data_IF_235028562001
#
_entry.id   IF_235028562001
#
_cell.length_a   1.000
_cell.length_b   1.000
_cell.length_c   1.000
_cell.angle_alpha   90.00
_cell.angle_beta   90.00
_cell.angle_gamma   90.00
#
_symmetry.space_group_name_H-M   'P 1'
#
loop_
_entity.id
_entity.type
_entity.pdbx_description
1 polymer ?
#
# COMPACT_ATOMS: atom_id res chain seq x y z
N UNK A 1 47.55 -21.09 27.45
CA UNK A 1 46.10 -20.35 26.66
C UNK A 1 45.80 -18.74 27.33
N UNK A 2 45.78 -17.58 27.39
CA UNK A 2 45.76 -16.70 28.09
C UNK A 2 44.39 -16.30 28.89
N UNK A 3 44.23 -16.24 30.34
CA UNK A 3 42.55 -15.98 30.76
C UNK A 3 42.10 -14.55 29.20
N UNK A 4 43.21 -13.68 29.25
CA UNK A 4 43.16 -12.27 28.83
C UNK A 4 42.17 -12.88 27.49
N UNK A 5 42.97 -13.73 26.60
CA UNK A 5 42.28 -13.92 25.27
C UNK A 5 41.37 -14.84 25.03
N UNK A 6 40.83 -15.20 25.90
CA UNK A 6 39.50 -15.88 26.24
C UNK A 6 38.31 -15.08 26.57
N UNK A 7 38.53 -13.89 27.69
CA UNK A 7 38.23 -13.01 27.88
C UNK A 7 37.59 -11.79 26.74
N UNK A 8 38.60 -11.65 25.97
CA UNK A 8 38.55 -10.78 24.55
C UNK A 8 37.66 -11.56 23.64
N UNK A 9 38.14 -12.64 23.42
CA UNK A 9 36.99 -13.67 22.41
C UNK A 9 35.84 -13.72 22.82
N UNK A 10 35.40 -14.17 24.41
CA UNK A 10 33.94 -13.75 24.13
C UNK A 10 32.92 -12.75 24.29
N UNK A 11 34.24 -11.52 24.67
CA UNK A 11 33.65 -9.80 24.22
C UNK A 11 33.38 -9.82 23.04
N UNK A 12 33.99 -10.42 22.13
CA UNK A 12 34.10 -10.31 20.72
C UNK A 12 32.99 -10.95 19.94
N UNK A 13 32.15 -12.27 20.52
CA UNK A 13 31.74 -12.78 20.33
C UNK A 13 29.64 -12.33 20.61
N UNK A 14 29.88 -11.48 22.05
CA UNK A 14 29.19 -10.87 22.58
C UNK A 14 28.87 -9.68 21.65
N UNK A 15 29.73 -9.18 21.32
CA UNK A 15 29.23 -8.14 20.18
C UNK A 15 29.14 -7.76 19.03
N UNK A 16 29.29 -9.15 18.44
CA UNK A 16 29.30 -9.76 17.16
C UNK A 16 27.02 -10.58 17.71
N UNK A 17 27.29 -11.36 18.50
CA UNK A 17 26.06 -11.49 18.51
C UNK A 17 25.00 -10.39 18.39
N UNK A 18 24.58 -9.36 19.38
CA UNK A 18 24.52 -8.17 20.00
C UNK A 18 23.69 -7.46 18.37
N UNK A 19 25.03 -7.61 17.35
CA UNK A 19 25.00 -6.60 15.97
C UNK A 19 23.72 -7.73 14.80
N UNK A 20 23.80 -9.08 15.53
CA UNK A 20 23.16 -9.60 14.36
C UNK A 20 21.63 -9.84 15.00
N UNK A 21 21.33 -8.86 16.59
CA UNK A 21 20.20 -8.59 16.97
C UNK A 21 19.47 -7.25 16.23
N UNK A 22 20.23 -6.68 15.56
CA UNK A 22 19.92 -5.35 14.74
C UNK A 22 19.42 -5.74 12.88
N UNK A 23 19.06 -6.90 12.73
CA UNK A 23 17.70 -7.32 11.72
C UNK A 23 16.61 -7.16 12.11
N UNK A 24 16.34 -6.67 13.59
CA UNK A 24 15.01 -5.77 13.37
C UNK A 24 15.62 -4.49 12.08
N UNK A 25 15.21 -5.03 11.28
CA UNK A 25 14.22 -3.81 10.30
C UNK A 25 13.40 -3.56 11.00
N UNK A 26 13.20 -2.00 11.12
CA UNK A 26 12.10 -1.34 11.82
C UNK A 26 11.05 -1.93 10.83
N UNK A 27 10.00 -2.38 11.17
CA UNK A 27 8.84 -2.54 11.00
C UNK A 27 8.57 -1.05 10.42
N UNK A 28 8.71 -0.45 9.54
CA UNK A 28 8.17 0.87 8.88
C UNK A 28 6.75 0.22 8.85
N UNK A 29 6.14 0.38 9.75
CA UNK A 29 4.75 0.06 9.37
C UNK A 29 4.45 1.32 8.32
N UNK A 30 4.15 0.87 7.21
CA UNK A 30 3.57 1.19 6.30
C UNK A 30 2.51 1.96 5.79
N UNK A 31 2.64 3.27 6.81
CA UNK A 31 1.10 3.94 7.03
C UNK A 31 0.36 3.20 5.60
N UNK A 32 -0.76 2.90 5.71
CA UNK A 32 -1.42 2.73 4.38
C UNK A 32 -2.03 4.21 3.83
N UNK A 33 -1.50 4.69 3.27
CA UNK A 33 -1.80 6.13 2.64
C UNK A 33 -2.94 5.78 1.83
N UNK A 34 -4.12 6.92 2.48
CA UNK A 34 -4.67 7.57 1.15
C UNK A 34 -5.02 8.24 0.11
N UNK A 35 -4.70 7.76 -0.59
CA UNK A 35 -4.79 8.57 -2.53
C UNK A 35 -5.51 8.75 -2.22
N UNK A 36 -5.44 10.68 -2.55
CA UNK A 36 -6.92 11.32 -2.90
C UNK A 36 -6.90 11.93 -4.38
N UNK A 37 -5.94 11.13 -5.29
CA UNK A 37 -5.41 11.79 -6.94
C UNK A 37 -5.31 10.68 -7.37
N UNK A 38 -6.64 10.31 -8.37
CA UNK A 38 -5.95 9.18 -9.28
C UNK A 38 -4.33 9.04 -10.30
N UNK A 39 -3.90 10.04 -9.88
CA UNK A 39 -2.24 10.25 -11.07
C UNK A 39 -1.32 10.04 -10.01
N UNK A 40 -1.26 10.43 -8.79
CA UNK A 40 -0.55 10.01 -7.64
C UNK A 40 -0.79 8.83 -7.26
N UNK A 41 -2.45 7.76 -7.37
CA UNK A 41 -2.12 6.71 -7.08
C UNK A 41 -1.65 5.96 -8.46
N UNK A 42 -1.91 6.03 -9.33
CA UNK A 42 -1.23 5.23 -10.48
C UNK A 42 0.31 5.30 -10.46
N UNK A 43 0.80 6.31 -10.47
CA UNK A 43 2.26 6.22 -10.31
C UNK A 43 3.26 5.38 -9.13
N UNK A 44 2.33 4.84 -8.25
CA UNK A 44 2.87 3.46 -7.19
C UNK A 44 1.72 2.77 -7.29
N UNK A 45 0.69 2.29 -8.13
CA UNK A 45 -0.48 0.66 -8.42
C UNK A 45 0.09 -0.36 -7.39
N UNK A 46 1.23 -0.48 -6.90
CA UNK A 46 1.56 -1.71 -6.26
C UNK A 46 1.29 -1.24 -4.70
N UNK A 47 1.27 0.21 -4.26
CA UNK A 47 1.18 0.60 -2.90
C UNK A 47 -0.06 0.89 -2.36
N UNK A 48 -1.27 0.99 -3.57
CA UNK A 48 -2.39 1.64 -3.29
C UNK A 48 -3.36 0.75 -2.55
N UNK A 49 -3.82 0.87 -1.72
CA UNK A 49 -4.51 -0.07 -0.83
C UNK A 49 -5.88 0.62 -0.85
N UNK A 50 -6.11 1.80 -0.38
CA UNK A 50 -7.40 3.09 0.21
C UNK A 50 -7.13 4.24 -1.21
N UNK A 51 -7.94 4.48 -1.82
CA UNK A 51 -8.40 5.39 -2.55
C UNK A 51 -9.64 5.58 -2.68
N UNK A 52 -9.06 7.71 -1.88
CA UNK A 52 -10.82 8.80 -1.97
C UNK A 52 -10.82 9.74 -3.07
N UNK A 53 -11.29 9.31 -3.94
CA UNK A 53 -11.84 10.38 -5.20
C UNK A 53 -12.95 10.95 -4.86
N UNK A 54 -13.48 11.21 -3.52
CA UNK A 54 -15.22 11.67 -2.95
C UNK A 54 -15.24 13.19 -3.46
N UNK A 55 -16.18 14.06 -3.97
CA UNK A 55 -16.21 15.09 -4.54
C UNK A 55 -15.74 15.77 -5.54
N UNK A 56 -14.93 14.75 -6.32
CA UNK A 56 -14.46 15.14 -7.68
C UNK A 56 -15.49 15.19 -8.82
N UNK A 57 -16.57 15.69 -8.93
CA UNK A 57 -17.32 15.58 -9.81
C UNK A 57 -16.95 14.72 -10.90
N UNK A 58 -16.42 12.88 -10.49
CA UNK A 58 -16.42 12.18 -11.63
C UNK A 58 -18.00 11.64 -12.65
N UNK A 59 -17.97 11.68 -13.63
CA UNK A 59 -19.50 11.62 -14.58
C UNK A 59 -19.13 9.79 -14.62
N UNK A 60 -17.93 9.25 -14.81
CA UNK A 60 -17.68 7.90 -14.95
C UNK A 60 -16.60 7.84 -13.99
N UNK A 61 -16.42 5.99 -14.08
CA UNK A 61 -14.92 5.56 -13.31
C UNK A 61 -14.01 5.18 -14.64
N UNK A 62 -13.33 5.90 -13.95
CA UNK A 62 -12.10 5.57 -14.71
C UNK A 62 -11.37 4.13 -15.13
N UNK A 63 -11.25 3.74 -16.45
CA UNK A 63 -10.73 2.41 -16.41
C UNK A 63 -9.26 2.03 -15.93
N UNK A 64 -7.93 2.67 -15.50
CA UNK A 64 -7.56 2.84 -15.07
C UNK A 64 -7.51 2.20 -13.80
N UNK A 65 -8.97 2.69 -13.11
CA UNK A 65 -8.39 2.16 -11.45
C UNK A 65 -8.17 0.81 -11.32
N UNK A 66 -8.40 -0.22 -12.61
CA UNK A 66 -8.43 -1.63 -12.69
C UNK A 66 -7.00 -1.70 -12.65
N UNK A 67 -5.83 -0.75 -12.51
CA UNK A 67 -4.41 -0.80 -12.66
C UNK A 67 -3.90 -0.89 -11.43
N UNK A 68 -4.97 -0.44 -10.37
CA UNK A 68 -3.96 -0.70 -8.96
C UNK A 68 -4.62 -2.23 -8.17
N UNK A 69 -3.72 -3.39 -8.44
CA UNK A 69 -3.70 -4.26 -8.44
C UNK A 69 -4.08 -4.72 -6.57
N UNK A 70 -3.58 -3.78 -5.50
CA UNK A 70 -3.56 -4.14 -4.20
C UNK A 70 -4.97 -3.04 -3.90
N UNK A 71 -5.63 -2.06 -4.47
CA UNK A 71 -6.71 -1.61 -3.89
C UNK A 71 -7.57 -2.64 -3.40
N UNK A 72 -8.44 -1.82 -2.06
CA UNK A 72 -9.28 -2.38 -1.42
C UNK A 72 -10.72 -1.82 -0.79
N UNK A 73 -10.21 -0.25 -0.92
CA UNK A 73 -11.29 0.68 -0.38
C UNK A 73 -10.91 1.58 -1.68
N UNK A 74 -12.62 1.76 -2.10
CA UNK A 74 -12.15 2.88 -3.27
C UNK A 74 -13.53 3.98 -2.66
N UNK A 75 -13.60 5.08 -2.58
CA UNK A 75 -14.40 6.23 -2.20
C UNK A 75 -14.10 6.77 -3.18
N UNK A 76 -15.72 7.05 -3.86
CA UNK A 76 -16.60 7.48 -4.96
C UNK A 76 -17.35 8.98 -4.72
N UNK A 77 -17.51 8.59 -3.24
CA UNK A 77 -18.75 9.48 -2.51
C UNK A 77 -19.16 10.62 -3.03
N UNK A 78 -20.44 11.56 -3.17
CA UNK A 78 -20.57 12.82 -3.74
C UNK A 78 -19.89 13.41 -5.52
N UNK A 79 -19.53 12.21 -6.13
CA UNK A 79 -19.44 12.94 -7.35
C UNK A 79 -21.00 12.60 -8.75
N UNK A 80 -20.60 12.81 -9.42
CA UNK A 80 -21.62 13.22 -10.78
C UNK A 80 -22.07 12.10 -11.05
N UNK A 81 -21.42 10.63 -10.57
CA UNK A 81 -21.91 9.39 -11.27
C UNK A 81 -23.03 9.02 -10.75
N UNK A 82 -24.16 8.85 -11.72
CA UNK A 82 -25.75 8.75 -11.46
C UNK A 82 -25.79 7.36 -10.57
N UNK A 83 -25.63 7.62 -9.13
CA UNK A 83 -25.82 6.61 -8.21
C UNK A 83 -27.24 6.19 -8.50
N UNK A 84 -28.07 6.63 -9.07
CA UNK A 84 -29.47 6.18 -9.05
C UNK A 84 -29.57 4.90 -10.16
N UNK A 85 -28.53 4.76 -10.66
CA UNK A 85 -27.99 3.51 -12.11
C UNK A 85 -27.22 2.83 -11.66
N UNK A 86 -27.33 2.03 -10.50
CA UNK A 86 -27.17 1.25 -9.63
C UNK A 86 -26.57 0.14 -10.84
N UNK A 87 -27.21 -0.25 -11.89
CA UNK A 87 -26.96 -1.21 -13.27
C UNK A 87 -25.84 -0.86 -13.72
N UNK A 88 -25.71 0.30 -14.27
CA UNK A 88 -24.32 0.66 -14.79
C UNK A 88 -23.29 1.45 -13.97
N UNK A 89 -23.59 1.42 -12.39
CA UNK A 89 -22.11 1.67 -11.84
C UNK A 89 -21.55 0.00 -11.74
N UNK A 90 -22.45 -1.22 -11.76
CA UNK A 90 -22.14 -2.33 -11.42
C UNK A 90 -21.15 -3.04 -12.53
N UNK A 91 -21.72 -2.44 -14.27
CA UNK A 91 -21.24 -3.01 -15.07
C UNK A 91 -19.81 -2.18 -15.25
N UNK A 92 -20.29 -1.01 -14.66
CA UNK A 92 -18.43 -0.11 -14.57
C UNK A 92 -17.25 -1.06 -13.62
N UNK A 93 -17.93 -1.11 -12.40
CA UNK A 93 -17.17 -2.68 -11.46
C UNK A 93 -16.63 -3.41 -12.12
N UNK A 94 -17.71 -3.87 -12.60
CA UNK A 94 -17.24 -5.21 -13.27
C UNK A 94 -16.09 -5.41 -13.89
N UNK A 95 -16.24 -4.25 -15.01
CA UNK A 95 -14.88 -3.95 -16.26
C UNK A 95 -14.34 -3.54 -15.58
N UNK A 96 -13.90 -3.07 -14.39
CA UNK A 96 -12.66 -2.67 -13.92
C UNK A 96 -12.41 -3.75 -13.18
N UNK A 97 -12.41 -4.69 -12.49
CA UNK A 97 -12.10 -6.27 -11.94
C UNK A 97 -11.46 -7.40 -13.11
N UNK A 98 -12.62 -6.92 -14.11
CA UNK A 98 -12.21 -8.31 -15.60
C UNK A 98 -11.56 -7.71 -16.23
N UNK A 99 -11.00 -6.70 -16.60
CA UNK A 99 -9.82 -6.39 -17.82
C UNK A 99 -8.62 -6.33 -17.50
N UNK A 100 -8.36 -7.61 -16.36
CA UNK A 100 -6.70 -8.37 -16.38
C UNK A 100 -6.91 -9.95 -17.23
#
# INVERSE_FOLDING_TARGET
MNIDSKLSYARKIGIVLLASFCFFSPVVAEEVGTYTDLRKALANPSKVFVLDLSSNKLEALPIEIGQLQKLKILNISNNLIDLKDEEKIQKQLYKLWNSN
#
